data_IF_617740785219
#
_entry.id   IF_617740785219
#
_cell.length_a   1.000
_cell.length_b   1.000
_cell.length_c   1.000
_cell.angle_alpha   90.00
_cell.angle_beta   90.00
_cell.angle_gamma   90.00
#
_symmetry.space_group_name_H-M   'P 1'
#
loop_
_entity.id
_entity.type
_entity.pdbx_description
1 polymer ?
#
# COMPACT_ATOMS: atom_id res chain seq x y z
N UNK A 1 0.10 -52.96 28.20
CA UNK A 1 0.90 -52.01 28.84
C UNK A 1 0.12 -50.41 28.77
N UNK A 2 0.13 -49.94 30.04
CA UNK A 2 -0.72 -49.12 30.40
C UNK A 2 -0.17 -47.55 30.88
N UNK A 3 -0.71 -46.85 29.68
CA UNK A 3 0.02 -45.17 29.68
C UNK A 3 -1.35 -44.11 30.62
N UNK A 4 -1.35 -44.16 31.40
CA UNK A 4 -2.21 -43.04 32.28
C UNK A 4 -1.41 -42.27 31.75
N UNK A 5 -1.93 -40.67 31.58
CA UNK A 5 -1.80 -39.06 31.60
C UNK A 5 -2.27 -38.39 32.41
N UNK A 6 -2.29 -37.90 33.47
CA UNK A 6 -3.12 -36.67 34.22
C UNK A 6 -3.42 -35.47 33.64
N UNK A 7 -4.61 -35.37 33.98
CA UNK A 7 -5.12 -33.96 33.64
C UNK A 7 -4.53 -32.69 34.72
N UNK A 8 -3.68 -31.36 34.36
CA UNK A 8 -3.64 -30.51 35.47
C UNK A 8 -4.89 -29.33 35.02
N UNK A 9 -5.44 -29.05 36.17
CA UNK A 9 -5.88 -28.25 36.58
C UNK A 9 -5.12 -26.71 36.98
N UNK A 10 -5.30 -25.90 35.48
CA UNK A 10 -4.76 -24.58 36.07
C UNK A 10 -5.46 -23.81 37.23
N UNK A 11 -5.76 -23.32 37.98
CA UNK A 11 -6.36 -22.28 38.94
C UNK A 11 -5.93 -20.99 38.99
N UNK A 12 -7.16 -20.47 37.91
CA UNK A 12 -6.49 -19.11 37.59
C UNK A 12 -7.04 -17.77 38.61
N UNK A 13 -6.12 -17.00 39.56
CA UNK A 13 -5.97 -16.25 40.73
C UNK A 13 -6.69 -14.92 40.31
N UNK A 14 -7.80 -14.06 40.21
CA UNK A 14 -7.99 -12.65 40.34
C UNK A 14 -7.47 -12.06 40.78
N UNK A 15 -6.57 -11.15 40.85
CA UNK A 15 -6.12 -10.20 41.59
C UNK A 15 -6.99 -8.61 41.13
N UNK A 16 -7.52 -7.67 41.46
CA UNK A 16 -7.82 -6.54 41.18
C UNK A 16 -7.20 -5.72 42.39
N UNK A 17 -6.98 -4.49 42.00
CA UNK A 17 -6.75 -3.61 43.21
C UNK A 17 -7.86 -1.97 42.53
N UNK A 18 -8.89 -1.58 42.88
CA UNK A 18 -9.60 -0.39 43.21
C UNK A 18 -8.52 0.85 43.44
N UNK A 19 -9.49 2.17 42.64
CA UNK A 19 -9.72 3.26 42.92
C UNK A 19 -8.48 4.33 43.86
N UNK A 20 -8.20 5.23 43.19
CA UNK A 20 -8.54 6.85 43.66
C UNK A 20 -8.82 7.53 42.62
N UNK A 21 -10.01 8.67 43.69
CA UNK A 21 -10.70 9.87 42.73
C UNK A 21 -10.20 10.65 43.57
N UNK A 22 -9.83 11.65 42.79
CA UNK A 22 -9.46 13.13 43.88
C UNK A 22 -10.25 14.42 42.95
N UNK A 23 -11.25 14.94 43.20
CA UNK A 23 -11.57 16.28 43.38
C UNK A 23 -11.42 17.19 44.20
N UNK A 24 -11.01 18.39 43.17
CA UNK A 24 -11.76 19.85 44.08
C UNK A 24 -11.06 21.06 43.49
N UNK A 25 -12.04 22.03 42.72
CA UNK A 25 -12.53 23.24 43.48
C UNK A 25 -11.25 24.16 43.75
N UNK A 26 -11.97 25.48 43.79
CA UNK A 26 -12.45 26.89 42.92
C UNK A 26 -12.17 27.58 43.27
N UNK A 27 -12.52 28.44 42.10
CA UNK A 27 -12.61 30.10 42.78
C UNK A 27 -12.86 31.08 41.25
N UNK A 28 -13.66 31.93 41.52
CA UNK A 28 -14.97 32.70 41.07
C UNK A 28 -14.26 34.02 40.59
N UNK A 29 -15.06 35.04 39.97
CA UNK A 29 -15.09 35.97 39.52
C UNK A 29 -13.95 36.84 38.70
N UNK A 30 -14.37 38.49 38.29
CA UNK A 30 -15.23 38.72 37.73
C UNK A 30 -15.75 40.18 36.68
N UNK A 31 -17.10 40.05 36.82
CA UNK A 31 -17.66 40.58 35.30
C UNK A 31 -16.96 42.21 35.06
N UNK A 32 -17.09 42.05 33.57
CA UNK A 32 -17.64 43.25 33.11
C UNK A 32 -17.33 45.00 32.92
N UNK A 33 -17.36 45.30 32.01
CA UNK A 33 -18.00 46.07 31.34
C UNK A 33 -17.91 46.99 29.70
N UNK A 34 -18.27 47.06 29.03
CA UNK A 34 -18.41 47.76 27.86
C UNK A 34 -18.92 49.15 27.66
N UNK A 35 -17.86 50.05 26.90
CA UNK A 35 -19.28 50.78 25.85
C UNK A 35 -18.19 52.54 25.73
N UNK A 36 -17.63 52.43 24.31
CA UNK A 36 -17.94 53.73 23.46
C UNK A 36 -17.97 55.06 23.65
N UNK A 37 -16.87 55.21 22.84
CA UNK A 37 -16.94 56.81 22.05
C UNK A 37 -16.14 58.06 22.27
N UNK A 38 -15.53 58.48 21.38
CA UNK A 38 -15.53 59.91 20.38
C UNK A 38 -14.73 59.46 19.45
N UNK A 39 -14.98 59.64 17.93
CA UNK A 39 -14.50 60.65 16.85
C UNK A 39 -13.06 61.35 16.63
N UNK A 40 -12.58 61.61 15.73
CA UNK A 40 -11.69 62.56 14.78
C UNK A 40 -10.58 61.74 14.55
N UNK A 41 -10.25 61.90 13.71
CA UNK A 41 -10.12 62.44 11.95
C UNK A 41 -8.92 63.05 11.37
N UNK A 42 -8.86 62.13 10.28
CA UNK A 42 -7.65 62.54 9.00
C UNK A 42 -6.39 62.07 8.80
N UNK A 43 -6.98 61.55 7.54
CA UNK A 43 -5.69 61.68 6.62
C UNK A 43 -4.55 60.73 6.29
N UNK A 44 -4.47 60.54 4.94
CA UNK A 44 -3.63 59.68 4.14
C UNK A 44 -2.30 59.43 5.18
N UNK A 45 -2.15 57.86 4.15
CA UNK A 45 -0.60 56.81 4.07
C UNK A 45 -0.47 55.53 3.91
N UNK A 46 -0.63 55.49 2.78
CA UNK A 46 0.08 54.20 1.73
C UNK A 46 -0.29 52.71 2.31
N UNK A 47 -1.01 51.86 1.79
CA UNK A 47 -0.95 50.72 1.86
C UNK A 47 0.03 49.82 1.98
N UNK A 48 0.60 49.46 2.82
CA UNK A 48 1.76 48.29 2.74
C UNK A 48 0.97 47.08 3.01
N UNK A 49 0.93 46.17 1.91
CA UNK A 49 0.26 45.06 1.51
C UNK A 49 1.17 44.10 2.38
N UNK A 50 0.50 43.70 3.68
CA UNK A 50 1.55 42.83 4.50
C UNK A 50 1.00 41.16 4.04
N UNK A 51 1.66 41.70 2.93
CA UNK A 51 1.52 39.80 2.11
C UNK A 51 1.46 38.18 3.26
N UNK A 52 0.20 38.48 2.91
CA UNK A 52 -0.27 36.56 3.63
C UNK A 52 0.82 35.54 2.96
N UNK A 53 1.18 34.84 3.78
CA UNK A 53 1.90 33.86 3.31
C UNK A 53 0.94 32.66 2.52
N UNK A 54 0.60 33.29 0.64
CA UNK A 54 -0.04 32.24 0.20
C UNK A 54 0.69 31.04 0.45
N UNK A 55 0.30 30.01 0.92
CA UNK A 55 0.55 28.41 0.81
C UNK A 55 0.81 28.21 -0.47
N UNK A 56 2.19 27.97 -0.79
CA UNK A 56 2.59 27.62 -1.69
C UNK A 56 2.48 26.49 -2.02
N UNK A 57 1.25 25.96 -2.57
CA UNK A 57 1.50 24.89 -3.03
C UNK A 57 2.10 24.15 -3.61
N UNK A 58 2.97 23.16 -2.77
CA UNK A 58 4.45 22.42 -3.84
C UNK A 58 4.17 22.16 -4.83
N UNK A 59 4.61 22.21 -5.40
CA UNK A 59 4.02 21.96 -7.04
C UNK A 59 5.01 20.70 -6.80
N UNK A 60 3.94 19.80 -7.21
CA UNK A 60 3.67 18.47 -7.41
C UNK A 60 5.23 17.85 -7.48
N UNK A 61 5.98 16.94 -6.58
CA UNK A 61 7.27 16.44 -6.40
C UNK A 61 7.76 15.52 -8.04
N UNK A 62 8.23 16.77 -9.27
CA UNK A 62 8.64 16.31 -10.07
C UNK A 62 9.73 14.98 -10.29
N UNK A 63 9.29 14.02 -9.74
CA UNK A 63 9.85 12.85 -10.11
C UNK A 63 11.59 12.75 -10.67
N UNK A 64 12.31 12.34 -9.94
CA UNK A 64 13.86 12.52 -9.81
C UNK A 64 14.20 12.33 -11.57
N UNK A 65 14.90 13.72 -11.98
CA UNK A 65 15.90 13.54 -13.70
C UNK A 65 16.54 12.01 -14.03
N UNK A 66 16.53 11.83 -15.11
CA UNK A 66 17.16 10.84 -15.10
C UNK A 66 16.47 9.21 -16.17
N UNK A 67 17.57 8.79 -16.50
CA UNK A 67 16.90 7.55 -17.44
C UNK A 67 16.33 6.82 -16.75
N UNK A 68 14.82 5.93 -17.27
CA UNK A 68 13.86 4.95 -17.18
C UNK A 68 14.39 3.67 -17.86
N UNK A 69 14.02 2.18 -17.58
CA UNK A 69 13.96 1.21 -18.20
C UNK A 69 12.91 1.97 -19.57
N UNK A 70 13.89 0.71 -20.61
CA UNK A 70 14.84 -0.27 -20.66
C UNK A 70 16.63 0.09 -21.02
N UNK A 71 16.81 1.87 -20.42
CA UNK A 71 17.77 2.17 -21.03
C UNK A 71 18.97 2.64 -19.33
N UNK A 72 18.05 2.02 -18.31
CA UNK A 72 18.64 1.20 -17.31
C UNK A 72 18.37 0.15 -16.19
N UNK A 73 18.98 -0.45 -15.23
CA UNK A 73 18.68 -1.12 -14.12
C UNK A 73 18.07 -0.21 -13.39
N UNK A 74 16.33 -1.23 -13.13
CA UNK A 74 15.89 -0.72 -11.50
C UNK A 74 15.70 -1.59 -10.85
N UNK A 75 15.41 -1.62 -9.55
CA UNK A 75 14.91 -2.25 -8.72
C UNK A 75 13.48 -1.73 -7.56
N UNK A 76 12.18 -1.99 -8.05
CA UNK A 76 11.64 -1.74 -6.94
C UNK A 76 11.12 -2.51 -5.74
N UNK A 77 10.38 -1.48 -4.90
CA UNK A 77 10.64 -2.06 -2.99
C UNK A 77 9.29 -1.54 -2.78
N UNK A 78 8.50 -2.89 -2.27
CA UNK A 78 7.74 -2.31 -0.65
C UNK A 78 8.64 -1.88 0.60
N UNK A 79 8.36 -0.90 1.54
CA UNK A 79 9.02 -0.64 2.72
C UNK A 79 8.27 -1.79 3.89
N UNK A 80 9.28 -2.45 4.23
CA UNK A 80 8.82 -3.26 5.43
C UNK A 80 9.74 -3.29 6.73
N UNK A 81 10.20 -2.21 7.52
CA UNK A 81 11.54 -2.30 8.37
C UNK A 81 12.50 -1.77 7.43
N UNK A 82 12.55 -1.99 6.19
CA UNK A 82 13.96 -1.84 5.00
C UNK A 82 12.89 -2.10 3.63
N UNK A 83 13.78 -1.98 2.91
CA UNK A 83 13.80 -1.73 1.17
C UNK A 83 13.41 -3.63 0.84
N UNK A 84 12.66 -3.79 0.80
CA UNK A 84 12.20 -4.96 0.29
C UNK A 84 12.08 -5.71 -1.41
N UNK A 85 12.49 -5.79 -1.88
CA UNK A 85 12.61 -5.76 -3.43
C UNK A 85 10.94 -6.86 -3.81
N UNK A 86 10.33 -5.91 -4.59
CA UNK A 86 9.03 -7.17 -5.19
C UNK A 86 9.62 -7.19 -6.85
N UNK A 87 10.34 -6.31 -7.40
CA UNK A 87 10.82 -6.78 -8.63
C UNK A 87 12.18 -5.63 -9.89
N UNK A 88 12.66 -6.58 -9.95
CA UNK A 88 13.65 -5.75 -10.47
C UNK A 88 13.73 -6.01 -12.65
N UNK A 89 14.54 -5.52 -13.17
CA UNK A 89 15.53 -4.72 -14.43
C UNK A 89 16.37 -4.94 -14.56
N UNK A 90 16.86 -6.23 -15.16
CA UNK A 90 18.40 -5.95 -15.29
C UNK A 90 18.76 -5.76 -16.50
N UNK A 91 19.51 -3.92 -17.35
CA UNK A 91 19.67 -3.42 -18.39
C UNK A 91 20.98 -4.34 -18.87
N UNK A 92 21.45 -5.02 -18.78
CA UNK A 92 22.82 -5.92 -19.56
C UNK A 92 22.26 -6.92 -19.60
N UNK A 93 21.46 -7.96 -18.64
CA UNK A 93 20.85 -8.86 -18.77
C UNK A 93 19.09 -8.66 -19.95
N UNK A 94 18.39 -7.69 -20.09
CA UNK A 94 17.30 -7.43 -20.47
C UNK A 94 16.49 -8.28 -19.96
N UNK A 95 16.29 -8.72 -18.36
CA UNK A 95 15.57 -9.46 -17.80
C UNK A 95 15.12 -9.33 -16.75
N UNK A 96 13.83 -9.73 -16.13
CA UNK A 96 13.20 -9.21 -15.16
C UNK A 96 13.41 -10.69 -14.05
N UNK A 97 13.61 -9.79 -13.09
CA UNK A 97 13.48 -10.61 -11.59
C UNK A 97 12.96 -10.03 -9.92
N UNK A 98 12.67 -11.06 -9.03
CA UNK A 98 12.29 -10.46 -7.90
C UNK A 98 12.67 -11.05 -6.75
N UNK A 99 12.88 -11.00 -5.81
CA UNK A 99 12.99 -11.11 -4.81
C UNK A 99 14.66 -10.84 -4.27
N UNK A 100 15.18 -11.31 -3.24
CA UNK A 100 16.45 -11.13 -2.75
C UNK A 100 17.41 -11.05 -4.01
N UNK A 101 17.06 -11.78 -5.40
CA UNK A 101 18.68 -11.59 -6.35
C UNK A 101 18.30 -10.10 -6.90
N UNK A 102 17.42 -9.48 -6.94
CA UNK A 102 17.24 -7.93 -7.40
C UNK A 102 18.09 -7.32 -6.21
N UNK A 103 18.38 -7.29 -4.61
CA UNK A 103 19.44 -6.46 -4.19
C UNK A 103 20.88 -6.17 -4.57
N UNK A 104 21.15 -7.61 -5.19
CA UNK A 104 22.49 -6.98 -5.63
C UNK A 104 22.54 -6.05 -6.93
N UNK A 105 21.76 -5.84 -7.18
CA UNK A 105 21.81 -4.97 -7.85
C UNK A 105 21.95 -3.32 -7.95
N UNK A 106 21.81 -3.08 -6.91
CA UNK A 106 21.48 -2.09 -5.92
C UNK A 106 23.20 -1.35 -5.33
N UNK A 107 23.79 -1.08 -5.61
CA UNK A 107 25.13 -0.17 -5.17
C UNK A 107 25.27 -0.04 -3.54
N UNK A 108 26.26 -0.46 -3.09
CA UNK A 108 26.51 0.43 -1.59
C UNK A 108 26.51 1.41 -1.64
N UNK A 109 25.61 2.82 -0.88
CA UNK A 109 25.49 3.90 -0.49
C UNK A 109 25.25 4.77 -1.83
N UNK A 110 24.40 3.76 -2.60
CA UNK A 110 22.91 4.39 -3.71
C UNK A 110 21.91 5.15 -3.04
N UNK A 111 21.57 6.35 -3.63
CA UNK A 111 20.48 6.65 -3.56
C UNK A 111 19.07 6.19 -4.21
N UNK A 112 18.00 5.78 -3.36
CA UNK A 112 16.76 5.34 -3.70
C UNK A 112 15.85 6.37 -3.35
N UNK A 113 14.66 6.49 -4.22
CA UNK A 113 13.56 7.40 -4.14
C UNK A 113 12.43 6.56 -2.91
N UNK A 114 12.10 6.89 -1.99
CA UNK A 114 11.19 6.27 -1.18
C UNK A 114 10.14 7.29 -1.04
N UNK A 115 8.60 7.07 -0.95
CA UNK A 115 7.39 7.57 -0.83
C UNK A 115 6.51 7.07 0.38
N UNK A 116 5.88 8.27 0.36
CA UNK A 116 4.71 8.48 1.70
C UNK A 116 3.37 9.45 1.39
N UNK A 117 2.96 8.64 0.72
CA UNK A 117 1.61 9.86 0.77
C UNK A 117 2.05 10.49 -0.68
N UNK A 118 1.83 12.11 -0.69
CA UNK A 118 1.87 12.85 -1.57
C UNK A 118 3.60 13.23 -1.75
N UNK A 119 4.43 12.87 -0.76
CA UNK A 119 5.61 12.86 -0.63
C UNK A 119 7.25 12.03 -0.74
N UNK A 120 8.13 12.35 -1.66
CA UNK A 120 8.65 11.16 -2.02
C UNK A 120 10.49 11.84 -1.51
N UNK A 121 11.34 11.23 -0.93
CA UNK A 121 12.72 11.47 -0.37
C UNK A 121 13.42 10.90 -0.95
N UNK A 122 14.79 11.40 -1.77
CA UNK A 122 15.77 10.69 -1.74
C UNK A 122 16.77 9.93 -0.22
N UNK A 123 17.16 8.72 -0.11
CA UNK A 123 17.65 7.95 1.28
C UNK A 123 18.34 7.36 0.64
N UNK A 124 19.68 7.46 1.07
CA UNK A 124 21.28 6.36 1.51
C UNK A 124 20.76 5.19 1.72
N UNK A 125 20.89 4.47 1.02
CA UNK A 125 20.77 2.74 1.19
C UNK A 125 22.01 2.39 2.16
N UNK A 126 21.81 1.37 3.04
CA UNK A 126 22.79 0.86 4.00
C UNK A 126 22.63 -0.80 3.73
N UNK A 127 23.23 -1.59 4.96
CA UNK A 127 23.29 -2.98 4.75
C UNK A 127 21.96 -3.30 4.74
N UNK A 128 22.61 -5.22 4.28
CA UNK A 128 20.97 -5.99 4.09
C UNK A 128 20.41 -6.02 5.88
N UNK A 129 19.49 -5.81 5.86
CA UNK A 129 18.33 -6.20 7.28
C UNK A 129 17.43 -7.20 6.93
N UNK A 130 17.29 -7.86 8.14
CA UNK A 130 15.63 -8.78 8.14
C UNK A 130 14.36 -7.28 8.08
N UNK A 131 13.43 -7.54 6.91
CA UNK A 131 11.89 -6.92 7.04
C UNK A 131 11.22 -7.33 8.36
N UNK A 132 11.07 -5.85 8.76
CA UNK A 132 10.35 -6.40 9.76
C UNK A 132 8.82 -7.44 10.19
N UNK A 133 8.31 -7.55 8.76
CA UNK A 133 7.48 -9.12 8.84
C UNK A 133 8.38 -10.33 8.85
N UNK A 134 9.60 -10.57 8.45
CA UNK A 134 10.24 -11.50 9.59
C UNK A 134 11.34 -11.62 10.23
N UNK A 135 10.95 -10.48 10.98
CA UNK A 135 12.28 -10.18 12.29
C UNK A 135 12.32 -11.61 13.27
N UNK A 136 13.50 -11.66 13.50
CA UNK A 136 14.51 -12.69 14.20
C UNK A 136 13.92 -13.68 13.11
N UNK A 137 14.15 -14.14 12.08
CA UNK A 137 14.52 -15.27 11.00
C UNK A 137 16.26 -15.41 10.97
N UNK A 138 16.65 -14.46 10.90
CA UNK A 138 17.79 -14.17 10.47
C UNK A 138 18.23 -14.02 8.76
N UNK A 139 16.72 -14.08 7.94
CA UNK A 139 16.95 -13.98 6.62
C UNK A 139 16.82 -12.34 6.31
N UNK A 140 18.68 -11.93 5.84
CA UNK A 140 18.48 -10.35 5.39
C UNK A 140 18.26 -10.12 4.04
N UNK A 141 17.09 -10.19 3.48
CA UNK A 141 16.53 -9.94 2.44
C UNK A 141 15.70 -8.37 1.91
N UNK A 142 16.19 -7.43 2.81
CA UNK A 142 16.11 -6.00 2.33
C UNK A 142 17.21 -5.55 2.75
N UNK A 143 17.02 -3.87 2.21
CA UNK A 143 18.39 -3.26 2.23
C UNK A 143 17.79 -2.05 3.24
N UNK A 144 18.45 -1.81 4.25
CA UNK A 144 18.36 -0.66 5.19
C UNK A 144 18.06 0.75 4.47
N UNK A 145 17.63 1.46 4.90
CA UNK A 145 17.64 3.05 4.34
C UNK A 145 17.40 3.85 5.34
N UNK A 146 17.94 5.17 5.50
CA UNK A 146 17.87 6.08 6.39
C UNK A 146 16.22 6.35 6.91
N UNK A 147 16.31 6.30 8.29
CA UNK A 147 14.85 6.94 8.32
C UNK A 147 13.89 5.51 8.56
N UNK A 148 14.29 4.09 7.81
CA UNK A 148 13.20 3.20 7.39
C UNK A 148 12.94 2.16 8.94
N UNK A 149 14.03 2.02 9.83
CA UNK A 149 14.03 1.32 10.59
C UNK A 149 13.72 2.08 12.20
N UNK A 150 13.60 3.81 12.03
CA UNK A 150 12.91 4.71 13.24
C UNK A 150 11.55 5.04 12.76
N UNK A 151 10.64 4.31 12.44
CA UNK A 151 9.48 4.20 12.18
C UNK A 151 8.77 5.58 11.34
N UNK A 152 8.96 5.93 10.05
CA UNK A 152 9.15 6.22 9.20
C UNK A 152 7.85 5.96 8.25
N UNK A 153 7.27 6.33 7.79
CA UNK A 153 6.09 5.64 7.40
C UNK A 153 6.21 5.72 5.77
N UNK A 154 7.02 4.95 5.36
CA UNK A 154 6.98 5.25 3.60
C UNK A 154 6.16 4.09 3.09
N UNK A 155 5.98 3.61 1.66
CA UNK A 155 5.00 2.70 1.19
C UNK A 155 5.76 1.49 0.32
N UNK A 156 6.29 2.26 -0.58
CA UNK A 156 7.21 1.86 -1.29
C UNK A 156 8.76 2.63 -1.91
N UNK A 157 9.43 2.26 -2.83
CA UNK A 157 10.84 3.01 -3.33
C UNK A 157 11.10 2.30 -4.57
N UNK A 158 12.39 3.37 -4.83
CA UNK A 158 12.51 2.69 -6.49
C UNK A 158 14.01 3.10 -6.32
N UNK A 159 14.82 2.51 -6.94
CA UNK A 159 16.28 2.63 -7.59
C UNK A 159 16.57 2.48 -9.24
N UNK A 160 17.28 3.56 -9.86
CA UNK A 160 17.66 4.89 -9.31
C UNK A 160 15.93 5.50 -8.77
N UNK A 161 16.37 6.62 -8.43
CA UNK A 161 15.81 7.65 -8.17
C UNK A 161 14.14 7.98 -9.28
N UNK A 162 15.32 8.30 -10.06
CA UNK A 162 14.79 8.53 -11.23
C UNK A 162 13.50 7.44 -11.88
N UNK A 163 13.44 6.42 -11.96
CA UNK A 163 12.33 5.13 -11.63
C UNK A 163 11.07 5.24 -11.29
N UNK A 164 10.82 6.03 -9.97
CA UNK A 164 9.70 6.31 -9.23
C UNK A 164 8.82 6.39 -9.48
N UNK A 165 8.65 7.11 -11.21
CA UNK A 165 7.80 8.41 -11.77
C UNK A 165 7.08 7.49 -12.78
N UNK A 166 7.34 5.84 -13.10
CA UNK A 166 7.12 4.60 -13.96
C UNK A 166 5.52 4.13 -13.36
N UNK A 167 5.56 4.43 -11.78
CA UNK A 167 4.50 3.80 -10.94
C UNK A 167 3.48 4.91 -11.09
N UNK A 168 2.12 4.08 -12.02
CA UNK A 168 1.25 4.51 -11.71
C UNK A 168 0.46 3.94 -10.09
N UNK A 169 -0.20 4.90 -9.49
CA UNK A 169 -0.96 4.43 -8.46
C UNK A 169 -2.37 4.22 -8.55
N UNK A 170 -2.61 3.03 -8.37
CA UNK A 170 -3.96 3.07 -8.02
C UNK A 170 -4.70 3.90 -7.24
N UNK A 171 -5.88 4.49 -7.23
CA UNK A 171 -6.41 5.85 -6.16
C UNK A 171 -6.63 5.06 -4.80
N UNK A 172 -6.23 5.69 -3.62
CA UNK A 172 -6.33 5.37 -2.25
C UNK A 172 -8.53 5.24 -1.89
N UNK A 173 -8.58 5.86 -2.75
CA UNK A 173 -10.23 5.62 -2.44
C UNK A 173 -10.51 4.59 -3.20
N UNK A 174 -10.25 3.90 -4.21
CA UNK A 174 -10.55 2.65 -4.52
C UNK A 174 -11.01 1.17 -3.67
N UNK A 175 -11.09 1.29 -2.41
CA UNK A 175 -11.88 0.83 -1.45
C UNK A 175 -13.17 1.26 -0.75
N UNK A 176 -12.97 2.73 -1.00
CA UNK A 176 -14.14 3.29 0.04
C UNK A 176 -15.40 2.48 -0.09
N UNK A 177 -16.12 2.90 0.86
CA UNK A 177 -18.17 2.28 0.37
C UNK A 177 -18.58 2.96 -0.48
N UNK A 178 -18.25 4.06 -1.24
CA UNK A 178 -18.88 4.36 -2.91
C UNK A 178 -17.96 3.74 -3.99
N UNK A 179 -16.73 3.63 -3.90
CA UNK A 179 -15.89 3.24 -4.96
C UNK A 179 -16.60 1.74 -4.75
N UNK A 180 -16.63 1.10 -3.99
CA UNK A 180 -16.98 -0.54 -3.75
C UNK A 180 -18.61 -0.67 -4.11
N UNK A 181 -19.21 -0.01 -4.35
CA UNK A 181 -20.43 -0.19 -4.61
C UNK A 181 -20.22 -0.21 -6.16
N UNK A 182 -20.56 -1.53 -6.23
CA UNK A 182 -20.74 -2.23 -8.01
C UNK A 182 -22.51 -2.12 -8.50
N UNK A 183 -22.80 -1.99 -9.78
CA UNK A 183 -24.15 -2.29 -9.99
C UNK A 183 -24.23 -3.79 -10.46
N UNK A 184 -25.74 -3.97 -10.29
CA UNK A 184 -25.71 -5.27 -10.34
C UNK A 184 -25.57 -6.57 -11.73
N UNK A 185 -25.39 -5.51 -12.80
CA UNK A 185 -24.58 -6.52 -14.32
C UNK A 185 -23.32 -6.94 -13.91
N UNK A 186 -22.59 -5.68 -13.25
CA UNK A 186 -21.06 -6.13 -13.14
C UNK A 186 -21.04 -7.09 -11.88
N UNK A 187 -21.81 -6.91 -10.97
CA UNK A 187 -21.74 -8.56 -10.06
C UNK A 187 -22.20 -9.34 -10.20
N UNK A 188 -23.47 -9.68 -11.54
CA UNK A 188 -23.52 -10.86 -12.25
C UNK A 188 -22.57 -11.37 -13.15
N UNK A 189 -21.53 -10.64 -13.43
CA UNK A 189 -20.81 -11.26 -14.46
C UNK A 189 -19.49 -11.52 -13.78
N UNK A 190 -19.05 -11.36 -12.72
CA UNK A 190 -18.06 -11.00 -11.74
C UNK A 190 -18.66 -12.52 -10.67
N UNK A 191 -19.39 -12.90 -10.49
CA UNK A 191 -20.10 -14.20 -9.95
C UNK A 191 -20.32 -15.30 -11.04
N UNK A 192 -20.08 -15.08 -11.87
CA UNK A 192 -19.74 -16.30 -13.46
C UNK A 192 -18.60 -16.89 -13.16
N UNK A 193 -17.65 -15.38 -12.75
CA UNK A 193 -15.96 -16.05 -12.77
C UNK A 193 -15.83 -17.26 -11.52
N UNK A 194 -16.65 -16.70 -10.79
CA UNK A 194 -16.64 -16.86 -8.88
C UNK A 194 -17.14 -18.25 -8.85
N UNK A 195 -16.18 -19.95 -8.27
CA UNK A 195 -16.59 -20.72 -8.58
C UNK A 195 -16.90 -21.34 -7.04
N UNK A 196 -17.95 -20.37 -6.08
CA UNK A 196 -18.45 -20.43 -4.99
C UNK A 196 -19.65 -19.89 -4.54
N UNK A 197 -20.77 -20.45 -3.87
CA UNK A 197 -22.16 -19.92 -3.64
C UNK A 197 -22.20 -19.20 -2.55
N UNK A 198 -22.53 -18.03 -2.66
CA UNK A 198 -23.37 -17.00 -1.69
C UNK A 198 -23.13 -15.64 -2.52
N UNK A 199 -23.42 -14.35 -1.61
CA UNK A 199 -23.96 -13.06 -1.90
C UNK A 199 -21.83 -12.60 -2.49
N UNK A 200 -22.21 -12.44 -3.67
CA UNK A 200 -20.52 -11.45 -3.81
C UNK A 200 -20.40 -10.01 -3.69
N UNK A 201 -19.29 -9.66 -2.79
CA UNK A 201 -18.78 -8.49 -2.38
C UNK A 201 -17.67 -8.22 -3.00
N UNK A 202 -17.69 -6.68 -3.53
CA UNK A 202 -16.43 -5.81 -3.69
C UNK A 202 -15.78 -5.71 -2.30
N UNK A 203 -14.20 -5.66 -2.43
CA UNK A 203 -13.47 -5.06 -1.05
C UNK A 203 -12.76 -3.80 -2.14
N UNK A 204 -12.26 -3.90 -3.05
CA UNK A 204 -11.64 -2.81 -4.11
C UNK A 204 -12.48 -2.61 -5.43
N UNK A 205 -12.85 -1.73 -6.13
CA UNK A 205 -13.02 -1.48 -7.86
C UNK A 205 -12.40 -0.28 -7.72
N UNK A 206 -11.53 -0.87 -9.10
CA UNK A 206 -10.21 0.49 -9.45
C UNK A 206 -10.21 0.44 -10.79
N UNK A 207 -9.81 1.93 -11.40
CA UNK A 207 -9.70 1.82 -12.99
C UNK A 207 -8.44 2.37 -13.10
N UNK A 208 -7.43 1.53 -14.10
CA UNK A 208 -6.18 1.94 -14.16
C UNK A 208 -5.87 1.36 -15.87
N UNK A 209 -5.12 2.60 -16.60
CA UNK A 209 -4.63 2.44 -17.63
C UNK A 209 -3.33 1.06 -17.50
N UNK A 210 -2.95 0.25 -18.22
CA UNK A 210 -2.26 -1.29 -17.88
C UNK A 210 -1.32 -1.05 -19.49
N UNK A 211 -1.76 -0.99 -20.30
CA UNK A 211 -0.93 -1.33 -21.60
C UNK A 211 -1.07 0.02 -22.76
N UNK A 212 -1.18 1.16 -21.85
CA UNK A 212 -0.57 2.77 -22.33
C UNK A 212 -1.52 3.47 -23.54
N UNK A 213 -3.02 2.75 -23.61
CA UNK A 213 -3.95 3.07 -24.96
C UNK A 213 -4.89 3.85 -24.44
N UNK A 214 -4.98 4.56 -23.48
CA UNK A 214 -5.93 5.78 -22.89
C UNK A 214 -7.42 5.24 -22.28
N UNK A 215 -7.31 3.80 -22.45
CA UNK A 215 -8.36 3.48 -21.88
C UNK A 215 -8.57 2.85 -20.58
N UNK A 216 -9.65 2.59 -19.83
CA UNK A 216 -9.28 2.35 -18.40
C UNK A 216 -9.40 0.48 -18.31
N UNK A 217 -8.75 -0.14 -17.77
CA UNK A 217 -8.69 -1.65 -17.20
C UNK A 217 -9.25 -1.59 -15.98
N UNK A 218 -10.76 -2.51 -15.84
CA UNK A 218 -11.47 -2.52 -14.64
C UNK A 218 -10.52 -3.54 -13.46
N UNK A 219 -10.64 -3.19 -12.22
CA UNK A 219 -9.93 -4.11 -11.28
C UNK A 219 -10.78 -4.24 -9.97
N UNK A 220 -11.07 -5.52 -9.96
CA UNK A 220 -11.89 -5.83 -9.07
C UNK A 220 -11.64 -7.39 -7.86
N UNK A 221 -11.35 -6.48 -6.91
CA UNK A 221 -11.12 -7.57 -5.93
C UNK A 221 -12.58 -7.56 -5.01
N UNK A 222 -12.73 -9.19 -4.99
CA UNK A 222 -14.10 -9.53 -4.66
C UNK A 222 -13.84 -10.87 -3.82
N UNK A 223 -14.79 -11.03 -2.96
CA UNK A 223 -14.87 -12.05 -1.74
C UNK A 223 -16.45 -12.60 -1.19
N UNK A 224 -16.68 -13.43 -1.14
CA UNK A 224 -17.84 -14.38 -0.57
C UNK A 224 -17.43 -14.80 0.91
N UNK A 225 -18.51 -13.74 1.89
CA UNK A 225 -17.91 -14.27 3.01
C UNK A 225 -18.34 -15.57 3.46
N UNK A 226 -17.33 -16.18 4.47
CA UNK A 226 -18.20 -18.01 5.79
C UNK A 226 -19.55 -17.29 6.04
N UNK A 227 -21.04 -17.97 6.19
CA UNK A 227 -21.94 -18.13 7.06
C UNK A 227 -22.23 -17.77 8.16
N UNK A 228 -20.65 -18.56 8.82
CA UNK A 228 -20.82 -18.95 10.68
C UNK A 228 -19.51 -18.90 10.72
N UNK A 229 -18.41 -18.21 10.07
CA UNK A 229 -16.89 -17.61 10.61
C UNK A 229 -17.01 -16.84 10.20
N UNK A 230 -16.97 -15.84 11.44
CA UNK A 230 -16.20 -14.35 11.00
C UNK A 230 -15.08 -14.45 10.81
N UNK A 231 -14.39 -13.03 9.85
CA UNK A 231 -13.45 -12.94 8.73
C UNK A 231 -12.72 -14.37 8.15
N UNK A 232 -13.74 -15.44 8.09
CA UNK A 232 -12.95 -15.96 6.85
C UNK A 232 -14.22 -15.82 5.86
N UNK A 233 -13.68 -16.24 4.35
CA UNK A 233 -14.05 -16.53 3.19
C UNK A 233 -14.70 -17.49 2.49
N UNK A 234 -15.58 -18.16 1.84
CA UNK A 234 -15.63 -19.31 1.01
C UNK A 234 -15.21 -19.14 0.03
N UNK A 235 -14.56 -18.05 -0.45
CA UNK A 235 -13.49 -17.46 -2.08
C UNK A 235 -13.35 -16.05 -1.84
N UNK A 236 -12.51 -15.30 -2.06
CA UNK A 236 -11.51 -14.29 -2.35
C UNK A 236 -10.65 -14.50 -2.94
N UNK A 237 -10.64 -13.81 -4.48
CA UNK A 237 -9.87 -12.95 -5.49
C UNK A 237 -9.78 -12.07 -6.04
N UNK A 238 -8.90 -11.47 -7.09
CA UNK A 238 -8.77 -10.14 -7.68
C UNK A 238 -8.55 -10.31 -8.89
N UNK A 239 -9.68 -10.13 -9.96
CA UNK A 239 -9.73 -10.06 -11.22
C UNK A 239 -9.39 -8.45 -12.18
N UNK A 240 -8.92 -8.77 -13.42
CA UNK A 240 -8.69 -7.46 -13.61
C UNK A 240 -9.67 -7.89 -15.55
N UNK A 241 -10.32 -6.87 -15.67
CA UNK A 241 -11.02 -6.23 -16.96
C UNK A 241 -10.81 -5.57 -17.57
N UNK A 242 -9.63 -6.54 -18.99
CA UNK A 242 -9.29 -5.53 -19.68
C UNK A 242 -10.31 -4.81 -20.54
N UNK A 243 -9.91 -3.16 -20.87
CA UNK A 243 -10.22 -2.17 -21.70
C UNK A 243 -12.04 -2.64 -20.93
N UNK A 244 -11.98 -2.93 -19.65
CA UNK A 244 -13.48 -2.89 -19.20
C UNK A 244 -14.26 -3.93 -19.73
N UNK A 245 -13.82 -5.01 -20.09
CA UNK A 245 -14.32 -6.24 -20.75
C UNK A 245 -14.41 -7.44 -19.71
N UNK A 246 -15.95 -7.29 -19.00
CA UNK A 246 -15.97 -7.92 -17.91
C UNK A 246 -16.52 -9.79 -18.48
N UNK A 247 -16.83 -9.89 -19.72
CA UNK A 247 -16.72 -10.90 -20.71
C UNK A 247 -15.48 -12.28 -20.62
N UNK A 248 -14.50 -11.37 -20.19
CA UNK A 248 -13.31 -11.79 -20.24
C UNK A 248 -11.88 -11.43 -19.14
N UNK A 249 -12.59 -11.97 -17.85
CA UNK A 249 -11.67 -11.97 -16.89
C UNK A 249 -10.51 -12.44 -16.58
N UNK A 250 -9.31 -11.47 -16.38
CA UNK A 250 -8.37 -12.32 -16.06
C UNK A 250 -7.92 -12.47 -14.09
N UNK A 251 -7.70 -13.90 -13.73
CA UNK A 251 -7.92 -13.88 -12.70
C UNK A 251 -6.66 -13.66 -12.19
N UNK A 252 -5.98 -12.62 -11.31
CA UNK A 252 -5.19 -12.27 -10.97
C UNK A 252 -4.22 -12.82 -9.99
N UNK A 253 -4.73 -12.95 -8.89
CA UNK A 253 -4.73 -14.09 -7.97
C UNK A 253 -6.15 -14.18 -6.82
N UNK A 254 -5.97 -15.25 -6.17
CA UNK A 254 -6.75 -15.88 -5.34
C UNK A 254 -6.69 -16.29 -3.85
N UNK A 255 -7.14 -16.37 -2.82
CA UNK A 255 -7.09 -16.53 -1.44
C UNK A 255 -6.54 -18.01 -1.32
N UNK A 256 -5.49 -18.92 -0.91
CA UNK A 256 -5.42 -20.42 -0.58
C UNK A 256 -6.09 -20.50 0.75
N UNK A 257 -5.47 -19.30 1.96
CA UNK A 257 -5.97 -19.79 3.52
C UNK A 257 -7.72 -19.31 3.24
N UNK A 258 -8.39 -18.75 2.25
CA UNK A 258 -9.56 -17.65 2.67
C UNK A 258 -9.81 -17.24 3.93
N UNK A 259 -8.94 -16.79 4.37
CA UNK A 259 -8.28 -15.38 5.42
C UNK A 259 -8.05 -14.24 4.43
N UNK A 260 -7.58 -14.08 3.61
CA UNK A 260 -7.16 -13.07 2.97
C UNK A 260 -7.80 -12.58 1.78
N UNK A 261 -7.63 -11.69 1.57
CA UNK A 261 -8.30 -9.94 0.93
C UNK A 261 -7.27 -9.60 -0.24
N UNK A 262 -7.41 -9.17 -1.94
CA UNK A 262 -6.38 -8.27 -2.41
C UNK A 262 -6.69 -7.11 -2.85
N UNK A 263 -5.53 -6.82 -3.13
CA UNK A 263 -5.75 -4.83 -3.62
C UNK A 263 -4.40 -4.37 -4.16
N UNK A 264 -4.99 -4.09 -5.15
CA UNK A 264 -4.18 -3.86 -6.56
C UNK A 264 -3.86 -2.00 -5.87
N UNK A 265 -2.08 -1.79 -5.48
CA UNK A 265 -1.61 -0.61 -5.37
C UNK A 265 -1.15 0.22 -6.29
N UNK A 266 -0.88 -0.30 -7.33
CA UNK A 266 -0.18 0.53 -8.48
C UNK A 266 0.16 -0.67 -9.81
N UNK A 267 0.51 0.21 -11.07
CA UNK A 267 1.20 -0.66 -12.07
C UNK A 267 2.44 0.02 -12.66
N UNK A 268 3.53 -0.48 -13.00
CA UNK A 268 4.66 0.01 -13.69
C UNK A 268 5.13 -0.83 -14.52
N UNK A 269 6.03 0.05 -15.33
CA UNK A 269 6.33 -1.06 -16.65
C UNK A 269 8.18 -0.90 -16.25
N UNK A 270 8.31 -2.17 -15.82
CA UNK A 270 9.85 -2.57 -14.92
C UNK A 270 10.66 -2.26 -16.63
N UNK A 271 10.55 -3.40 -17.42
CA UNK A 271 11.41 -3.18 -18.47
C UNK A 271 11.56 -2.08 -19.59
N UNK A 272 10.32 -1.24 -19.70
CA UNK A 272 10.26 -0.18 -20.06
C UNK A 272 9.69 -0.39 -21.41
N UNK A 273 9.96 -1.58 -21.52
CA UNK A 273 9.00 -2.12 -22.92
C UNK A 273 7.57 -2.97 -22.92
N UNK A 274 6.54 -2.52 -22.17
CA UNK A 274 5.51 -2.84 -21.97
C UNK A 274 5.34 -4.03 -21.83
N UNK A 275 4.04 -4.92 -21.04
CA UNK A 275 2.96 -4.11 -21.10
C UNK A 275 3.45 -4.03 -19.34
N UNK A 276 2.79 -3.37 -18.43
CA UNK A 276 2.98 -2.82 -17.37
C UNK A 276 2.53 -4.36 -15.83
N UNK A 277 3.28 -4.39 -15.01
CA UNK A 277 3.23 -5.11 -13.91
C UNK A 277 2.39 -4.37 -13.32
N UNK A 278 1.07 -5.16 -12.35
CA UNK A 278 0.46 -5.41 -11.38
C UNK A 278 1.24 -5.31 -10.30
N UNK A 279 1.50 -4.54 -9.38
CA UNK A 279 1.77 -3.96 -7.72
C UNK A 279 0.47 -4.87 -6.78
N UNK A 280 0.16 -5.69 -6.45
CA UNK A 280 -0.58 -6.21 -5.97
C UNK A 280 -0.39 -6.88 -4.50
N UNK A 281 -1.24 -6.13 -3.39
CA UNK A 281 -1.18 -6.51 -1.99
C UNK A 281 -1.87 -7.73 -1.86
N UNK A 282 -1.71 -8.78 -0.71
CA UNK A 282 -3.03 -9.09 0.30
C UNK A 282 -2.76 -8.99 1.21
N UNK A 283 -4.04 -8.99 1.93
CA UNK A 283 -3.93 -8.86 3.16
C UNK A 283 -4.91 -9.80 3.93
N UNK A 284 -3.98 -10.24 5.05
CA UNK A 284 -4.71 -11.33 6.03
C UNK A 284 -4.54 -10.70 7.51
N UNK A 285 -5.19 -11.71 8.69
CA UNK A 285 -5.31 -11.42 9.78
C UNK A 285 -3.97 -10.56 10.59
N UNK A 286 -2.72 -11.25 10.14
CA UNK A 286 -1.62 -10.52 10.66
C UNK A 286 -0.54 -9.98 10.17
N UNK A 287 -0.83 -9.40 9.01
CA UNK A 287 -0.62 -8.18 8.10
C UNK A 287 -0.55 -8.30 6.47
N UNK A 288 0.26 -7.68 5.44
CA UNK A 288 0.01 -7.83 4.40
C UNK A 288 1.56 -8.52 3.71
N UNK A 289 1.20 -9.04 2.22
CA UNK A 289 2.28 -9.16 1.59
C UNK A 289 2.17 -8.84 0.05
N UNK A 290 3.44 -8.35 -0.50
CA UNK A 290 2.77 -7.81 -1.95
C UNK A 290 3.46 -8.55 -2.83
N UNK A 291 2.89 -8.70 -4.23
CA UNK A 291 3.94 -9.26 -5.14
C UNK A 291 3.86 -8.39 -6.65
N UNK A 292 4.74 -8.61 -7.59
CA UNK A 292 4.49 -8.52 -9.13
C UNK A 292 4.22 -9.10 -9.60
N UNK A 293 2.73 -8.65 -10.72
CA UNK A 293 2.01 -9.79 -11.78
C UNK A 293 2.31 -9.38 -12.81
N UNK A 294 3.20 -9.83 -14.24
CA UNK A 294 3.28 -9.73 -15.12
C UNK A 294 2.13 -10.34 -16.06
N UNK A 295 1.54 -9.82 -16.85
CA UNK A 295 0.45 -10.34 -17.81
C UNK A 295 1.25 -11.10 -19.08
N UNK A 296 0.91 -12.25 -19.26
CA UNK A 296 1.49 -12.94 -20.44
C UNK A 296 -0.07 -13.26 -21.00
N UNK A 297 -0.54 -12.55 -22.09
CA UNK A 297 -2.00 -12.85 -22.79
C UNK A 297 -2.94 -13.06 -22.16
N UNK A 298 -3.96 -14.09 -21.83
CA UNK A 298 -4.58 -14.36 -20.77
C UNK A 298 -4.67 -14.40 -19.80
N UNK A 299 -2.94 -14.88 -19.20
CA UNK A 299 -2.80 -14.70 -17.82
C UNK A 299 -2.20 -14.02 -17.00
N UNK A 300 -2.12 -13.79 -15.44
CA UNK A 300 -1.29 -13.13 -15.02
C UNK A 300 -0.28 -13.99 -14.39
N UNK A 301 1.13 -14.03 -14.17
CA UNK A 301 2.28 -14.99 -13.69
C UNK A 301 2.80 -14.08 -12.85
N UNK A 302 2.88 -14.61 -11.22
CA UNK A 302 3.80 -13.56 -10.49
C UNK A 302 4.94 -13.79 -10.65
N UNK A 303 6.06 -12.42 -10.73
CA UNK A 303 7.07 -12.45 -11.17
C UNK A 303 7.98 -12.72 -9.89
N UNK A 304 7.59 -13.36 -8.17
CA UNK A 304 8.24 -13.36 -7.92
C UNK A 304 7.23 -14.31 -6.73
N UNK A 305 7.81 -14.78 -5.64
CA UNK A 305 6.94 -15.19 -4.29
C UNK A 305 6.57 -13.83 -3.54
N UNK A 306 5.54 -13.66 -2.64
CA UNK A 306 4.89 -12.83 -2.00
C UNK A 306 6.01 -12.55 -0.75
N UNK A 307 6.21 -11.30 -0.79
CA UNK A 307 7.11 -10.67 0.57
C UNK A 307 6.84 -11.17 1.85
N UNK A 308 5.38 -10.89 2.23
CA UNK A 308 5.44 -11.41 3.67
C UNK A 308 4.19 -11.83 3.68
N UNK A 309 4.07 -13.17 3.56
CA UNK A 309 3.01 -14.02 3.89
C UNK A 309 3.33 -15.61 2.98
N UNK A 310 2.72 -16.40 3.51
CA UNK A 310 2.92 -17.68 2.97
C UNK A 310 2.13 -18.00 2.11
#
# INVERSE_FOLDING_TARGET
>A
MTARMLSALVTLVLFAPACDKGEKKDDEGKAAKTDAAKKGGGDQGQGGDEGEPTLQVAEGDQGAEGPVPPETSMVFFQIEGGLLPLGCFDKDKGSLAAGAACLDMVPADAQVRVSGGDQAFNKKVGERVEPRCIEGSGKKIALDAEGLRGGAEFTYGAWPPSTLKILTRVSEDSTSPAATQVDDDTMAKLAKAVPAKGELTAHQVAEIDLDGNDKKDGIYSVFVPHKTMAEQYTWSGVFLARDGNLDDLVLLAKSKSRKDVFEVLGVLDLGGTGPAELWVRMIYEEGAGDALFQLEGSEAKPLGAWTCGA
#
